data_IF_429999569260
#
_entry.id   IF_429999569260
#
_cell.length_a   1.000
_cell.length_b   1.000
_cell.length_c   1.000
_cell.angle_alpha   90.00
_cell.angle_beta   90.00
_cell.angle_gamma   90.00
#
_symmetry.space_group_name_H-M   'P 1'
#
loop_
_entity.id
_entity.type
_entity.pdbx_description
1 polymer ?
#
# COMPACT_ATOMS: atom_id res chain seq x y z
N UNK A 1 29.03 51.73 64.20
CA UNK A 1 27.69 51.23 65.18
C UNK A 1 26.57 50.54 64.77
N UNK A 2 26.99 49.37 64.36
CA UNK A 2 26.48 48.45 64.33
C UNK A 2 24.52 48.31 64.32
N UNK A 3 24.28 47.83 63.81
CA UNK A 3 23.07 46.39 64.11
C UNK A 3 22.15 46.47 62.99
N UNK A 4 22.34 45.12 62.84
CA UNK A 4 21.12 44.33 61.83
C UNK A 4 20.73 43.29 63.38
N UNK A 5 19.70 42.60 63.13
CA UNK A 5 18.58 42.02 62.15
C UNK A 5 17.10 42.44 62.53
N UNK A 6 16.09 41.93 61.96
CA UNK A 6 15.50 40.41 61.36
C UNK A 6 14.00 40.87 61.04
N UNK A 7 13.66 40.81 59.55
CA UNK A 7 13.00 39.66 59.14
C UNK A 7 11.55 39.88 58.75
N UNK A 8 11.12 39.97 57.64
CA UNK A 8 9.82 39.30 57.10
C UNK A 8 9.61 39.21 55.18
N UNK A 9 10.02 38.45 54.57
CA UNK A 9 9.13 38.03 53.59
C UNK A 9 8.70 39.11 52.59
N UNK A 10 9.12 38.53 51.35
CA UNK A 10 9.00 37.73 49.87
C UNK A 10 7.90 38.31 49.08
N UNK A 11 8.49 38.19 48.35
CA UNK A 11 7.62 38.41 46.72
C UNK A 11 8.51 38.72 45.14
N UNK A 12 9.50 38.04 44.95
CA UNK A 12 9.75 38.00 43.43
C UNK A 12 9.41 36.78 42.69
N UNK A 13 9.37 37.03 41.23
CA UNK A 13 8.51 36.15 40.53
C UNK A 13 9.43 35.13 39.52
N UNK A 14 8.62 34.06 39.75
CA UNK A 14 9.57 32.95 38.96
C UNK A 14 9.55 33.02 37.66
N UNK A 15 10.42 33.10 36.67
CA UNK A 15 10.31 32.71 35.61
C UNK A 15 10.30 31.19 35.00
N UNK A 16 9.60 31.55 33.72
CA UNK A 16 9.11 29.87 33.00
C UNK A 16 10.07 29.00 33.24
N UNK A 17 9.40 27.93 32.84
CA UNK A 17 10.31 27.13 32.38
C UNK A 17 9.35 25.95 31.64
N UNK A 18 8.99 26.09 30.21
CA UNK A 18 7.92 25.03 29.20
C UNK A 18 7.73 23.82 30.05
N UNK A 19 6.47 23.13 29.83
CA UNK A 19 7.01 21.96 30.26
C UNK A 19 5.99 21.48 29.26
N UNK A 20 6.14 20.77 27.45
CA UNK A 20 5.57 20.16 26.87
C UNK A 20 4.88 19.01 27.12
N UNK A 21 3.64 18.49 26.59
CA UNK A 21 3.25 17.18 27.22
C UNK A 21 4.35 16.73 26.10
N UNK A 22 4.42 14.92 26.76
CA UNK A 22 5.39 14.35 26.22
C UNK A 22 4.25 13.11 25.47
N UNK A 23 4.11 12.75 24.07
CA UNK A 23 4.01 11.85 23.92
C UNK A 23 3.36 10.20 24.38
N UNK A 24 2.34 10.02 23.90
CA UNK A 24 1.54 8.94 24.71
C UNK A 24 2.63 7.50 24.26
N UNK A 25 3.27 6.81 24.98
CA UNK A 25 3.87 5.66 24.50
C UNK A 25 2.98 4.64 24.05
N UNK A 26 3.03 4.40 22.75
CA UNK A 26 2.40 3.32 22.26
C UNK A 26 2.69 1.77 22.83
N UNK A 27 2.40 1.53 23.58
CA UNK A 27 2.28 -0.16 23.99
C UNK A 27 1.92 -0.61 22.94
N UNK A 28 3.16 -1.51 21.90
CA UNK A 28 2.89 -2.06 20.89
C UNK A 28 3.31 -3.53 21.29
N UNK A 29 2.20 -4.28 22.07
CA UNK A 29 1.65 -5.50 22.60
C UNK A 29 0.78 -6.87 21.82
N UNK A 30 0.59 -5.98 20.63
CA UNK A 30 -0.02 -6.91 19.77
C UNK A 30 0.58 -8.24 19.22
N UNK A 31 0.68 -9.35 19.61
CA UNK A 31 1.51 -10.26 18.77
C UNK A 31 1.35 -9.99 17.16
N UNK A 32 2.32 -10.29 16.49
CA UNK A 32 1.78 -9.52 14.93
C UNK A 32 1.51 -11.35 14.87
N UNK A 33 0.44 -11.21 13.38
CA UNK A 33 -0.45 -12.15 13.16
C UNK A 33 0.33 -13.66 12.56
N UNK A 34 0.79 -14.54 13.14
CA UNK A 34 1.37 -15.61 13.27
C UNK A 34 0.76 -16.22 12.20
N UNK A 35 0.56 -16.62 11.03
CA UNK A 35 0.23 -17.14 10.31
C UNK A 35 0.27 -19.24 10.57
N UNK A 36 -0.41 -20.15 11.03
CA UNK A 36 -0.06 -21.56 10.73
C UNK A 36 0.39 -21.78 9.77
N UNK A 37 2.09 -23.06 9.59
CA UNK A 37 2.48 -23.37 9.04
C UNK A 37 1.69 -24.48 8.15
N UNK A 38 1.76 -24.26 6.40
CA UNK A 38 0.50 -24.58 5.49
C UNK A 38 1.17 -26.27 5.35
N UNK A 39 0.44 -26.98 5.43
CA UNK A 39 1.00 -28.51 4.97
C UNK A 39 1.62 -28.43 3.54
N UNK A 40 2.73 -29.34 3.13
CA UNK A 40 3.28 -29.14 2.02
C UNK A 40 2.22 -29.74 1.17
N UNK A 41 1.49 -30.54 1.03
CA UNK A 41 0.06 -31.01 -0.42
C UNK A 41 -0.91 -30.26 -0.88
N UNK A 42 -0.56 -29.43 -0.41
CA UNK A 42 -1.35 -28.10 -0.33
C UNK A 42 -1.34 -27.61 -2.33
N UNK A 43 -2.24 -27.06 -3.12
CA UNK A 43 -1.86 -26.07 -3.77
C UNK A 43 -0.86 -25.01 -3.66
N UNK A 44 -0.97 -24.47 -2.55
CA UNK A 44 -0.86 -22.70 -2.34
C UNK A 44 0.81 -23.39 -1.68
N UNK A 45 1.53 -24.61 -0.68
CA UNK A 45 2.87 -25.00 -0.63
C UNK A 45 3.94 -25.08 -1.68
N UNK A 46 2.72 -25.84 -2.60
CA UNK A 46 3.80 -26.27 -4.12
C UNK A 46 3.85 -24.86 -5.14
N UNK A 47 2.86 -23.99 -5.15
CA UNK A 47 2.91 -23.01 -5.99
C UNK A 47 4.62 -21.93 -5.33
N UNK A 48 4.10 -21.89 -4.16
CA UNK A 48 4.78 -20.75 -2.84
C UNK A 48 6.65 -21.52 -3.42
N UNK A 49 6.50 -22.84 -3.08
CA UNK A 49 8.10 -23.73 -2.95
C UNK A 49 8.72 -23.39 -4.96
N UNK A 50 7.72 -22.95 -5.90
CA UNK A 50 8.02 -22.48 -7.10
C UNK A 50 8.68 -21.13 -7.30
N UNK A 51 8.19 -20.37 -6.35
CA UNK A 51 8.50 -19.02 -6.85
C UNK A 51 10.15 -18.54 -6.99
N UNK A 52 11.26 -19.08 -6.25
CA UNK A 52 12.20 -18.70 -6.54
C UNK A 52 12.87 -18.91 -7.97
N UNK A 53 12.31 -20.34 -8.55
CA UNK A 53 12.48 -20.32 -10.29
C UNK A 53 11.56 -19.18 -11.16
N UNK A 54 10.71 -18.83 -10.69
CA UNK A 54 9.68 -18.01 -11.28
C UNK A 54 10.27 -16.90 -11.34
N UNK A 55 10.42 -15.89 -10.08
CA UNK A 55 11.53 -14.79 -10.02
C UNK A 55 12.81 -14.88 -10.70
N UNK A 56 13.63 -15.99 -10.52
CA UNK A 56 14.27 -16.12 -11.41
C UNK A 56 14.46 -16.08 -13.09
N UNK A 57 12.93 -16.84 -13.40
CA UNK A 57 12.78 -16.95 -14.92
C UNK A 57 12.39 -15.47 -15.45
N UNK A 58 11.40 -14.51 -14.37
CA UNK A 58 11.10 -13.25 -15.13
C UNK A 58 12.12 -12.23 -14.60
N UNK A 59 12.97 -12.39 -13.68
CA UNK A 59 14.29 -11.33 -13.34
C UNK A 59 13.17 -10.15 -12.62
N UNK A 60 12.32 -9.96 -11.89
CA UNK A 60 11.76 -9.43 -11.48
C UNK A 60 10.70 -9.87 -10.44
N UNK A 61 10.74 -8.99 -9.40
CA UNK A 61 9.78 -9.71 -7.95
C UNK A 61 8.73 -8.96 -7.32
N UNK A 62 8.64 -7.95 -8.29
CA UNK A 62 7.13 -6.67 -7.76
C UNK A 62 5.84 -7.31 -8.18
N UNK A 63 4.80 -6.80 -7.89
CA UNK A 63 3.36 -7.08 -7.77
C UNK A 63 2.65 -5.83 -6.83
N UNK A 64 2.24 -4.62 -7.30
CA UNK A 64 1.22 -4.01 -6.54
C UNK A 64 1.77 -3.10 -5.31
N UNK A 65 3.32 -3.02 -5.42
CA UNK A 65 4.07 -2.10 -4.93
C UNK A 65 4.55 -3.21 -3.64
N UNK A 66 4.23 -4.27 -3.77
CA UNK A 66 4.63 -5.31 -3.15
C UNK A 66 6.20 -6.25 -3.32
N UNK A 67 7.25 -6.64 -2.69
CA UNK A 67 7.76 -7.62 -3.27
C UNK A 67 7.82 -8.82 -2.74
N UNK A 68 7.96 -9.50 -3.98
CA UNK A 68 7.03 -11.10 -3.69
C UNK A 68 8.34 -11.93 -2.99
N UNK A 69 8.68 -12.29 -1.49
CA UNK A 69 9.13 -12.82 -0.65
C UNK A 69 8.46 -13.37 0.53
N UNK A 70 8.51 -14.34 1.15
CA UNK A 70 8.22 -14.45 2.07
C UNK A 70 7.85 -14.32 3.34
N UNK A 71 9.02 -13.35 3.93
CA UNK A 71 9.10 -12.26 4.70
C UNK A 71 8.04 -11.13 4.37
N UNK A 72 7.38 -10.64 3.51
CA UNK A 72 6.67 -9.28 3.01
C UNK A 72 5.28 -9.75 3.37
N UNK A 73 4.78 -8.46 3.96
CA UNK A 73 3.15 -8.50 4.60
C UNK A 73 2.14 -8.53 3.41
N UNK A 74 1.34 -9.33 3.19
CA UNK A 74 0.37 -9.86 2.44
C UNK A 74 1.24 -11.02 1.21
N UNK A 75 1.87 -11.24 1.21
CA UNK A 75 3.02 -12.33 0.21
C UNK A 75 1.81 -13.28 -0.03
N UNK A 76 1.33 -14.21 1.34
CA UNK A 76 0.77 -15.55 1.51
C UNK A 76 -0.53 -14.63 0.55
N UNK A 77 -1.60 -13.69 0.97
CA UNK A 77 -2.67 -13.41 0.07
C UNK A 77 -2.48 -13.22 -0.91
N UNK A 78 -0.92 -12.54 -1.37
CA UNK A 78 -1.07 -12.40 -2.79
C UNK A 78 -0.88 -13.45 -4.00
N UNK A 79 -0.08 -14.56 -3.62
CA UNK A 79 0.24 -15.82 -3.97
C UNK A 79 -1.19 -16.40 -4.17
N UNK A 80 -1.88 -16.55 -3.33
CA UNK A 80 -3.46 -16.94 -3.12
C UNK A 80 -4.25 -16.20 -3.85
N UNK A 81 -4.03 -14.40 -4.72
CA UNK A 81 -4.31 -14.23 -6.03
C UNK A 81 -4.49 -15.17 -7.47
N UNK A 82 -3.25 -15.21 -7.59
CA UNK A 82 -2.60 -15.65 -9.06
C UNK A 82 -3.17 -17.47 -9.08
N UNK A 83 -3.63 -17.97 -7.91
CA UNK A 83 -4.34 -19.80 -7.22
C UNK A 83 -5.73 -19.58 -7.88
N UNK A 84 -6.39 -18.79 -7.17
CA UNK A 84 -7.74 -18.52 -7.03
C UNK A 84 -8.50 -17.85 -8.07
N UNK A 85 -7.58 -17.21 -8.55
CA UNK A 85 -7.76 -16.02 -10.38
C UNK A 85 -7.58 -17.85 -11.58
N UNK A 86 -6.74 -18.75 -11.34
CA UNK A 86 -6.78 -19.84 -12.15
C UNK A 86 -7.48 -21.24 -11.39
N UNK A 87 -8.39 -21.00 -10.29
CA UNK A 87 -9.19 -22.39 -9.88
C UNK A 87 -8.35 -23.23 -9.35
N UNK A 88 -7.30 -22.76 -8.48
CA UNK A 88 -5.83 -23.67 -7.72
C UNK A 88 -5.53 -24.64 -9.05
N UNK A 89 -5.25 -24.18 -10.25
CA UNK A 89 -4.69 -24.98 -11.33
C UNK A 89 -3.01 -24.17 -11.10
N UNK A 90 -1.82 -24.99 -10.82
CA UNK A 90 -0.79 -24.58 -10.48
C UNK A 90 0.36 -24.62 -11.66
N UNK A 91 -0.40 -24.95 -12.91
CA UNK A 91 0.43 -24.56 -14.06
C UNK A 91 0.18 -23.26 -15.23
N UNK A 92 -0.86 -23.19 -14.66
CA UNK A 92 -1.67 -21.43 -15.02
C UNK A 92 -1.60 -20.58 -14.23
N UNK A 93 -1.27 -20.92 -12.82
CA UNK A 93 -1.07 -19.88 -11.69
C UNK A 93 0.57 -19.49 -12.15
N UNK A 94 1.08 -19.88 -11.96
CA UNK A 94 2.89 -20.16 -12.42
C UNK A 94 3.01 -19.02 -13.91
N UNK A 95 2.22 -19.61 -14.84
CA UNK A 95 2.34 -18.95 -16.42
C UNK A 95 1.51 -17.42 -16.41
N UNK A 96 0.67 -17.41 -15.40
CA UNK A 96 -0.09 -15.82 -15.42
C UNK A 96 1.11 -14.98 -14.43
N UNK A 97 1.80 -15.82 -13.37
CA UNK A 97 2.34 -15.07 -12.49
C UNK A 97 3.76 -14.45 -13.02
N UNK A 98 4.45 -15.72 -14.02
CA UNK A 98 5.85 -15.56 -14.79
C UNK A 98 5.52 -14.16 -15.81
N UNK A 99 4.22 -14.55 -16.68
CA UNK A 99 3.86 -12.97 -17.95
C UNK A 99 3.53 -11.92 -16.89
N UNK A 100 3.04 -12.01 -15.94
CA UNK A 100 2.53 -10.68 -14.73
C UNK A 100 3.82 -9.79 -14.63
N UNK A 101 4.93 -10.66 -14.28
CA UNK A 101 6.45 -9.99 -13.49
C UNK A 101 7.16 -9.81 -15.09
N UNK A 102 6.93 -10.43 -15.97
CA UNK A 102 8.20 -9.77 -17.52
C UNK A 102 7.04 -8.57 -17.57
N UNK A 103 5.70 -8.76 -17.96
CA UNK A 103 4.89 -7.24 -18.30
C UNK A 103 5.44 -6.27 -17.44
N UNK A 104 5.41 -6.70 -15.89
CA UNK A 104 5.36 -5.28 -14.64
C UNK A 104 7.08 -5.04 -15.15
N UNK A 105 8.02 -5.88 -15.22
CA UNK A 105 9.15 -5.42 -15.59
C UNK A 105 9.58 -4.41 -16.73
N UNK A 106 8.85 -5.05 -17.75
CA UNK A 106 8.80 -4.32 -19.18
C UNK A 106 8.19 -2.59 -18.97
N UNK A 107 6.80 -2.62 -18.74
CA UNK A 107 6.30 -1.81 -18.57
C UNK A 107 6.14 -0.91 -17.09
N UNK A 108 6.72 -1.09 -16.16
CA UNK A 108 6.98 -0.34 -14.73
C UNK A 108 5.82 0.57 -14.33
N UNK A 109 4.67 -0.10 -13.75
CA UNK A 109 3.58 0.53 -13.62
C UNK A 109 3.58 1.36 -12.39
N UNK A 110 4.71 1.49 -11.87
CA UNK A 110 5.18 2.78 -10.69
C UNK A 110 5.39 4.02 -11.40
N UNK A 111 6.48 3.93 -12.15
CA UNK A 111 6.87 4.90 -13.11
C UNK A 111 5.58 5.65 -13.75
N UNK A 112 4.55 5.09 -14.45
CA UNK A 112 3.43 5.41 -14.96
C UNK A 112 2.54 6.36 -14.26
N UNK A 113 2.64 5.99 -12.80
CA UNK A 113 1.92 7.01 -11.86
C UNK A 113 2.72 8.42 -12.39
N UNK A 114 3.90 8.48 -12.65
CA UNK A 114 5.20 10.03 -12.49
C UNK A 114 4.83 10.54 -13.69
N UNK A 115 3.99 10.22 -14.52
CA UNK A 115 4.14 10.15 -16.61
C UNK A 115 3.20 11.91 -16.08
N UNK A 116 3.74 12.51 -17.28
CA UNK A 116 3.04 14.01 -16.78
C UNK A 116 1.96 13.61 -17.88
N UNK A 117 0.91 14.09 -18.30
CA UNK A 117 -0.17 14.06 -19.46
C UNK A 117 -0.62 15.13 -19.72
N UNK A 118 -0.80 15.65 -20.72
CA UNK A 118 -1.97 17.24 -20.98
C UNK A 118 -3.06 16.80 -20.45
N UNK A 119 -3.23 18.10 -19.72
CA UNK A 119 -4.59 18.33 -18.81
C UNK A 119 -6.06 19.08 -19.98
N UNK A 120 -5.18 19.16 -21.44
CA UNK A 120 -5.87 19.41 -22.00
C UNK A 120 -6.56 17.72 -22.57
N UNK A 121 -6.11 16.77 -22.49
CA UNK A 121 -5.86 15.69 -23.16
C UNK A 121 -7.55 15.00 -22.18
N UNK A 122 -6.65 14.90 -21.06
CA UNK A 122 -7.17 13.42 -19.93
C UNK A 122 -7.60 14.74 -18.63
N UNK A 123 -7.65 15.88 -18.54
CA UNK A 123 -7.86 16.66 -17.25
C UNK A 123 -8.67 16.64 -17.03
N UNK A 124 -9.24 16.02 -15.49
CA UNK A 124 -10.47 15.90 -14.99
C UNK A 124 -11.38 15.04 -15.90
N UNK A 125 -11.10 13.74 -16.26
CA UNK A 125 -11.43 12.17 -16.36
C UNK A 125 -11.19 11.45 -15.25
N UNK A 126 -10.12 11.43 -14.61
CA UNK A 126 -9.84 9.92 -13.22
C UNK A 126 -9.91 11.11 -12.14
N UNK A 127 -11.00 10.36 -10.96
CA UNK A 127 -10.81 10.46 -9.56
C UNK A 127 -10.47 9.59 -9.21
N UNK A 128 -9.55 9.58 -8.16
CA UNK A 128 -9.73 8.58 -6.65
C UNK A 128 -9.93 9.09 -5.49
N UNK A 129 -10.56 8.32 -4.82
CA UNK A 129 -11.41 8.99 -4.09
C UNK A 129 -11.72 7.95 -2.84
N UNK A 130 -11.25 8.54 -1.51
CA UNK A 130 -12.13 7.35 -0.43
C UNK A 130 -13.51 7.64 0.04
N UNK A 131 -13.98 5.93 0.23
CA UNK A 131 -15.74 6.48 0.76
C UNK A 131 -16.16 5.43 1.87
N UNK A 132 -16.31 6.15 2.99
CA UNK A 132 -17.02 4.76 3.77
C UNK A 132 -18.59 4.49 3.65
N UNK A 133 -18.27 3.47 4.50
CA UNK A 133 -19.98 2.41 4.82
C UNK A 133 -20.73 2.39 3.02
N UNK A 134 -20.22 1.51 2.31
CA UNK A 134 -19.96 0.69 1.57
C UNK A 134 -20.92 -0.46 1.94
N UNK A 135 -22.02 -0.60 1.20
CA UNK A 135 -23.02 -1.44 1.23
C UNK A 135 -21.96 -3.17 1.13
N UNK A 136 -22.09 -3.90 1.84
CA UNK A 136 -21.80 -5.56 1.19
C UNK A 136 -20.10 -5.23 1.39
N UNK A 137 -19.44 -3.75 1.51
CA UNK A 137 -17.83 -4.24 2.23
C UNK A 137 -17.67 -5.03 3.38
N UNK A 138 -17.33 -6.58 3.05
CA UNK A 138 -18.10 -7.39 4.18
C UNK A 138 -16.81 -7.63 5.35
N UNK A 139 -15.42 -6.74 5.24
CA UNK A 139 -14.98 -6.76 6.52
C UNK A 139 -14.49 -5.56 7.09
N UNK A 140 -13.88 -5.28 7.92
CA UNK A 140 -13.71 -3.75 9.15
C UNK A 140 -13.31 -2.78 8.33
N UNK A 141 -13.25 -3.03 6.64
CA UNK A 141 -12.54 -1.74 6.14
C UNK A 141 -13.38 -0.66 6.40
N UNK A 142 -13.37 0.32 7.54
CA UNK A 142 -13.95 1.68 7.38
C UNK A 142 -14.52 2.19 6.11
N UNK A 143 -13.65 2.14 5.36
CA UNK A 143 -12.86 2.79 4.25
C UNK A 143 -12.52 1.89 3.18
N UNK A 144 -12.84 2.61 1.74
CA UNK A 144 -12.87 1.63 0.10
C UNK A 144 -12.16 3.00 -0.47
N UNK A 145 -11.12 2.57 -1.08
CA UNK A 145 -10.91 2.99 -2.50
C UNK A 145 -11.41 2.88 -4.01
N UNK A 146 -12.38 4.22 -4.21
CA UNK A 146 -12.47 4.12 -5.71
C UNK A 146 -12.34 4.60 -6.86
N UNK A 147 -11.73 4.38 -7.94
CA UNK A 147 -11.46 5.12 -8.96
C UNK A 147 -12.66 5.36 -9.69
N UNK A 148 -12.91 6.59 -10.49
CA UNK A 148 -13.57 6.56 -11.24
C UNK A 148 -13.51 7.05 -12.59
N UNK A 149 -13.57 6.77 -13.46
CA UNK A 149 -13.55 7.38 -14.76
C UNK A 149 -14.49 8.14 -15.71
N UNK A 150 -14.67 9.67 -15.68
CA UNK A 150 -15.60 9.97 -16.33
C UNK A 150 -15.82 10.19 -17.57
N UNK A 151 -16.13 9.28 -18.62
CA UNK A 151 -15.88 9.52 -19.98
C UNK A 151 -16.80 9.98 -20.46
N UNK A 152 -17.79 10.02 -20.22
CA UNK A 152 -18.93 10.81 -20.70
C UNK A 152 -18.78 12.41 -20.29
N UNK A 153 -17.86 13.28 -19.55
CA UNK A 153 -17.27 14.56 -19.87
C UNK A 153 -16.14 15.10 -21.04
N UNK A 154 -15.83 13.84 -22.01
CA UNK A 154 -14.90 14.22 -22.66
C UNK A 154 -16.07 15.06 -24.08
N UNK A 155 -14.97 16.42 -24.34
CA UNK A 155 -16.06 17.04 -25.34
C UNK A 155 -15.01 16.90 -26.94
N UNK A 156 -13.91 16.11 -26.63
CA UNK A 156 -13.00 15.72 -28.13
C UNK A 156 -12.56 14.71 -28.04
N UNK A 157 -13.41 13.41 -28.61
CA UNK A 157 -13.00 12.40 -28.30
C UNK A 157 -11.77 11.56 -29.39
N UNK A 158 -11.50 12.50 -30.42
CA UNK A 158 -10.25 12.34 -31.65
C UNK A 158 -8.91 13.03 -30.75
N UNK A 159 -8.72 14.47 -29.72
CA UNK A 159 -8.01 14.52 -29.08
C UNK A 159 -7.58 13.32 -28.01
N UNK A 160 -8.67 12.98 -27.07
CA UNK A 160 -8.45 12.35 -26.39
C UNK A 160 -7.93 10.87 -26.35
N UNK A 161 -8.73 10.13 -27.16
CA UNK A 161 -8.16 8.75 -27.73
C UNK A 161 -7.61 8.54 -28.89
N UNK A 162 -7.31 9.78 -29.60
CA UNK A 162 -6.98 9.34 -30.95
C UNK A 162 -5.04 9.38 -31.18
N UNK A 163 -4.76 9.35 -30.05
CA UNK A 163 -3.23 8.81 -29.99
C UNK A 163 -3.23 7.68 -28.88
N UNK A 164 -2.67 6.98 -28.94
CA UNK A 164 -2.56 5.84 -28.13
C UNK A 164 -1.15 6.01 -27.52
N UNK A 165 -0.36 6.68 -28.09
CA UNK A 165 1.35 6.55 -28.17
C UNK A 165 1.75 8.00 -26.66
N UNK A 166 0.81 9.13 -26.95
CA UNK A 166 1.15 9.95 -25.68
C UNK A 166 1.16 11.22 -26.10
#
# INVERSE_FOLDING_TARGET
MDAQPATLASRTPTSAASTAPEPPTSNANHPAPTWPALPPDRPFSKFAAQLPEILQEAGYDEVYGIQLRPDTPFYTKLMQIFLRANANDLIRAREQLVATLKWRKEFQPSRAVEEAHSRKRIGRLGYVVEVEGVPESVTPNRKDVVTFNIYGAVKDNKATFGDLEG
#
